data_IF_528661877739
#
_entry.id   IF_528661877739
#
_cell.length_a   1.000
_cell.length_b   1.000
_cell.length_c   1.000
_cell.angle_alpha   90.00
_cell.angle_beta   90.00
_cell.angle_gamma   90.00
#
_symmetry.space_group_name_H-M   'P 1'
#
loop_
_entity.id
_entity.type
_entity.pdbx_description
1 polymer ?
#
# COMPACT_ATOMS: atom_id res chain seq x y z
N UNK A 1 16.79 16.24 4.96
CA UNK A 1 15.79 15.41 5.48
C UNK A 1 15.30 14.26 4.72
N UNK A 2 15.17 13.04 5.07
CA UNK A 2 14.85 11.76 4.28
C UNK A 2 13.51 12.15 3.11
N UNK A 3 12.67 13.00 3.41
CA UNK A 3 11.80 13.58 2.87
C UNK A 3 11.84 14.42 1.56
N UNK A 4 12.66 15.49 1.52
CA UNK A 4 13.46 16.32 0.75
C UNK A 4 13.94 15.35 -0.41
N UNK A 5 15.06 14.84 0.34
CA UNK A 5 15.87 13.46 -0.99
C UNK A 5 14.88 13.10 -2.03
N UNK A 6 13.75 12.32 -0.77
CA UNK A 6 12.63 11.29 -1.74
C UNK A 6 11.44 12.28 -2.67
N UNK A 7 11.34 13.61 -2.31
CA UNK A 7 10.75 14.56 -3.14
C UNK A 7 11.77 14.88 -4.53
N UNK A 8 12.92 14.92 -4.16
CA UNK A 8 13.80 15.35 -5.45
C UNK A 8 13.96 14.33 -6.06
N UNK A 9 14.27 13.02 -5.86
CA UNK A 9 14.42 11.99 -6.55
C UNK A 9 12.87 11.59 -7.41
N UNK A 10 12.00 11.55 -6.64
CA UNK A 10 10.42 11.39 -7.45
C UNK A 10 10.09 12.96 -8.14
N UNK A 11 10.82 13.85 -8.76
CA UNK A 11 11.02 14.89 -9.38
C UNK A 11 11.56 14.92 -10.71
N UNK A 12 12.69 13.91 -10.03
CA UNK A 12 13.81 13.77 -11.17
C UNK A 12 13.54 12.37 -12.14
N UNK A 13 12.65 11.75 -11.30
CA UNK A 13 12.05 10.76 -12.01
C UNK A 13 10.60 10.98 -13.19
N UNK A 14 9.60 11.76 -12.76
CA UNK A 14 9.24 12.60 -13.44
C UNK A 14 9.05 13.21 -14.76
N UNK A 15 10.17 14.13 -14.19
CA UNK A 15 11.04 14.57 -15.59
C UNK A 15 11.39 13.60 -16.36
N UNK A 16 12.27 12.92 -15.86
CA UNK A 16 12.97 11.73 -17.14
C UNK A 16 11.79 10.91 -17.87
N UNK A 17 10.64 11.15 -17.03
CA UNK A 17 9.34 9.63 -17.86
C UNK A 17 8.49 10.51 -18.69
N UNK A 18 8.08 12.33 -18.35
CA UNK A 18 7.43 12.83 -18.67
C UNK A 18 7.93 14.35 -18.28
N UNK A 19 8.21 15.08 -19.42
CA UNK A 19 8.90 16.71 -18.88
C UNK A 19 7.86 17.06 -19.24
N UNK A 20 6.57 16.88 -19.30
CA UNK A 20 5.55 17.61 -19.04
C UNK A 20 4.22 17.72 -17.82
N UNK A 21 4.88 16.61 -16.89
CA UNK A 21 4.26 16.21 -16.08
C UNK A 21 3.34 17.26 -14.91
N UNK A 22 4.52 17.99 -14.78
CA UNK A 22 3.33 19.38 -13.57
C UNK A 22 2.15 19.96 -14.82
N UNK A 23 2.62 20.27 -15.84
CA UNK A 23 1.60 20.93 -16.52
C UNK A 23 0.08 19.64 -16.94
N UNK A 24 1.14 18.72 -16.78
CA UNK A 24 -0.60 17.91 -17.35
C UNK A 24 -0.80 17.47 -16.28
N UNK A 25 -0.50 17.35 -14.75
CA UNK A 25 -1.03 17.33 -13.53
C UNK A 25 -2.04 18.48 -13.12
N UNK A 26 -1.45 20.05 -13.61
CA UNK A 26 -2.08 20.85 -13.22
C UNK A 26 -3.80 20.97 -14.13
N UNK A 27 -3.46 20.32 -15.23
CA UNK A 27 -4.44 20.10 -16.39
C UNK A 27 -5.29 19.55 -15.88
N UNK A 28 -5.39 18.46 -15.33
CA UNK A 28 -6.39 17.71 -14.87
C UNK A 28 -7.00 16.62 -15.52
N UNK A 29 -8.23 15.79 -15.48
CA UNK A 29 -8.72 15.44 -16.63
C UNK A 29 -8.25 14.22 -17.31
N UNK A 30 -8.46 14.43 -18.71
CA UNK A 30 -7.58 13.62 -19.70
C UNK A 30 -6.29 13.31 -19.75
N UNK A 31 -5.25 14.82 -19.50
CA UNK A 31 -4.54 14.97 -19.53
C UNK A 31 -3.90 14.57 -17.49
N UNK A 32 -4.07 14.61 -16.78
CA UNK A 32 -3.96 13.65 -15.28
C UNK A 32 -3.74 12.15 -15.94
N UNK A 33 -4.70 11.76 -16.84
CA UNK A 33 -5.40 10.34 -16.62
C UNK A 33 -3.58 9.55 -18.05
N UNK A 34 -3.34 10.59 -18.75
CA UNK A 34 -2.66 10.08 -19.93
C UNK A 34 -1.23 10.26 -19.23
N UNK A 35 -1.01 11.13 -18.47
CA UNK A 35 0.26 10.65 -17.23
C UNK A 35 0.06 9.84 -16.47
N UNK A 36 -1.11 9.58 -15.55
CA UNK A 36 -0.67 8.31 -15.06
C UNK A 36 -0.14 7.23 -15.68
N UNK A 37 -1.00 6.98 -16.94
CA UNK A 37 -1.11 5.59 -18.30
C UNK A 37 0.89 5.60 -18.38
N UNK A 38 1.38 6.70 -18.77
CA UNK A 38 2.69 7.31 -19.08
C UNK A 38 3.82 5.96 -17.62
N UNK A 39 3.39 6.51 -16.22
CA UNK A 39 4.42 5.69 -15.36
C UNK A 39 3.97 4.27 -15.05
N UNK A 40 3.26 3.17 -16.54
CA UNK A 40 3.03 2.14 -15.93
C UNK A 40 2.64 1.45 -14.51
N UNK A 41 0.93 2.37 -14.31
CA UNK A 41 0.90 1.93 -12.63
C UNK A 41 0.73 0.42 -12.46
N UNK A 42 0.99 -0.47 -13.29
CA UNK A 42 0.82 -2.03 -13.11
C UNK A 42 1.89 -2.45 -12.16
N UNK A 43 3.36 -1.80 -12.80
CA UNK A 43 4.42 -2.14 -12.18
C UNK A 43 4.51 -1.75 -10.72
N UNK A 44 4.15 -0.44 -10.07
CA UNK A 44 3.90 0.03 -9.40
C UNK A 44 2.98 -0.28 -8.06
N UNK A 45 1.99 -0.87 -8.54
CA UNK A 45 0.47 -1.53 -8.01
C UNK A 45 1.18 -2.94 -7.61
N UNK A 46 1.83 -3.16 -8.45
CA UNK A 46 1.97 -5.14 -8.11
C UNK A 46 2.99 -4.88 -7.14
N UNK A 47 4.21 -3.97 -7.43
CA UNK A 47 4.98 -3.92 -6.22
C UNK A 47 4.82 -3.37 -4.77
N UNK A 48 3.45 -2.51 -4.57
CA UNK A 48 3.32 -1.97 -3.42
C UNK A 48 2.50 -2.38 -2.94
N UNK A 49 1.28 -3.68 -3.54
CA UNK A 49 0.41 -3.87 -2.92
C UNK A 49 0.14 -5.18 -1.87
N UNK A 50 2.02 -6.16 -2.14
CA UNK A 50 1.87 -6.71 -0.68
C UNK A 50 2.60 -6.06 0.20
N UNK A 51 2.97 -5.21 0.17
CA UNK A 51 3.15 -4.28 1.43
C UNK A 51 2.25 -3.89 2.61
N UNK A 52 1.37 -2.92 0.98
CA UNK A 52 0.05 -2.36 1.97
C UNK A 52 -0.74 -3.78 2.24
N UNK A 53 -1.22 -4.81 1.70
CA UNK A 53 -1.63 -5.61 2.35
C UNK A 53 -0.57 -6.79 3.90
N UNK A 54 0.44 -7.05 3.63
CA UNK A 54 0.71 -7.07 5.13
C UNK A 54 0.88 -6.24 6.19
N UNK A 55 1.39 -4.60 5.73
CA UNK A 55 1.31 -3.55 6.93
C UNK A 55 -0.05 -3.02 7.51
N UNK A 56 -1.11 -3.83 6.62
CA UNK A 56 -3.05 -3.60 7.56
C UNK A 56 -3.05 -4.96 7.76
N UNK A 57 -2.58 -6.19 7.80
CA UNK A 57 -2.49 -6.93 8.74
C UNK A 57 -1.62 -6.97 10.42
N UNK A 58 -0.61 -6.31 9.89
CA UNK A 58 0.25 -6.09 11.11
C UNK A 58 -0.25 -5.16 11.85
N UNK A 59 -1.16 -3.96 11.39
CA UNK A 59 -1.71 -3.05 11.94
C UNK A 59 -3.37 -3.26 12.50
N UNK A 60 -3.42 -4.19 12.35
CA UNK A 60 -5.30 -4.82 12.68
C UNK A 60 -4.58 -6.03 13.90
N UNK A 61 -3.72 -6.04 14.36
CA UNK A 61 -3.15 -6.95 15.67
C UNK A 61 -3.04 -5.90 16.49
N UNK A 62 -2.01 -4.54 16.10
CA UNK A 62 -2.17 -3.13 16.84
C UNK A 62 -3.15 -3.08 17.60
N UNK A 63 -4.07 -3.08 16.32
CA UNK A 63 -5.54 -2.29 16.55
C UNK A 63 -6.64 -3.27 17.70
N UNK A 64 -6.08 -4.40 17.89
CA UNK A 64 -6.62 -5.38 18.66
C UNK A 64 -6.03 -5.27 19.54
N UNK A 65 -5.20 -4.71 20.60
CA UNK A 65 -4.58 -4.74 21.48
C UNK A 65 -5.52 -4.00 22.61
N UNK A 66 -5.83 -4.12 23.76
CA UNK A 66 -6.06 -3.64 25.08
C UNK A 66 -5.00 -2.89 25.68
N UNK A 67 -6.23 -1.45 26.39
CA UNK A 67 -4.58 -0.19 26.99
C UNK A 67 -3.84 -1.39 28.32
N UNK A 68 -2.86 -0.84 28.34
CA UNK A 68 -1.85 -1.99 29.13
C UNK A 68 -1.09 -3.26 28.61
N UNK A 69 -1.71 -3.48 27.18
CA UNK A 69 -1.21 -4.57 26.30
C UNK A 69 0.04 -3.78 25.43
N UNK A 70 1.15 -4.94 25.08
CA UNK A 70 2.27 -4.80 24.02
C UNK A 70 2.02 -5.99 23.11
N UNK A 71 2.47 -5.50 22.27
CA UNK A 71 2.81 -7.13 20.99
C UNK A 71 4.39 -6.65 21.02
N UNK A 72 5.05 -8.41 20.84
CA UNK A 72 6.29 -8.33 20.91
C UNK A 72 6.11 -8.79 19.02
N UNK A 73 7.78 -8.35 18.56
CA UNK A 73 8.38 -8.98 17.10
C UNK A 73 7.87 -10.10 16.77
N UNK A 74 8.41 -10.81 16.94
CA UNK A 74 8.34 -12.09 17.18
C UNK A 74 6.98 -12.92 17.11
N UNK A 75 5.74 -12.22 18.43
CA UNK A 75 4.78 -12.73 18.19
C UNK A 75 3.77 -11.95 16.80
N UNK A 76 4.11 -10.94 16.85
CA UNK A 76 3.20 -9.66 15.68
C UNK A 76 4.16 -10.62 14.59
N UNK A 77 4.93 -11.48 14.40
CA UNK A 77 5.46 -11.88 13.03
C UNK A 77 4.63 -13.06 13.02
N UNK A 78 4.77 -14.32 13.90
CA UNK A 78 4.17 -15.88 13.70
C UNK A 78 2.41 -15.27 13.68
N UNK A 79 2.14 -14.39 14.28
CA UNK A 79 0.19 -14.31 14.24
C UNK A 79 0.35 -13.74 12.72
N UNK A 80 1.15 -12.63 12.06
CA UNK A 80 1.10 -12.37 10.95
C UNK A 80 0.77 -13.44 9.92
N UNK A 81 1.98 -14.43 10.58
CA UNK A 81 2.14 -15.31 9.04
C UNK A 81 0.66 -16.08 9.15
N UNK A 82 0.21 -16.55 10.01
CA UNK A 82 -1.16 -16.97 10.33
C UNK A 82 -1.93 -16.41 9.40
N UNK A 83 -2.44 -15.41 10.39
CA UNK A 83 -3.34 -13.98 9.58
C UNK A 83 -3.65 -13.92 8.06
N UNK A 84 -2.13 -14.10 7.48
CA UNK A 84 -2.16 -13.64 5.92
C UNK A 84 -2.46 -14.88 5.41
N UNK A 85 -2.48 -15.92 6.08
CA UNK A 85 -3.00 -17.38 5.13
C UNK A 85 -4.72 -17.46 5.08
N UNK A 86 -4.53 -17.21 6.50
CA UNK A 86 -5.98 -17.18 6.21
C UNK A 86 -6.70 -15.91 5.46
N UNK A 87 -6.57 -14.76 5.48
CA UNK A 87 -6.59 -13.93 4.97
C UNK A 87 -6.61 -13.87 3.33
N UNK A 88 -5.73 -14.54 2.91
CA UNK A 88 -5.35 -15.21 1.30
C UNK A 88 -6.60 -16.13 0.87
N UNK A 89 -7.00 -17.20 1.82
CA UNK A 89 -7.47 -18.26 1.74
C UNK A 89 -9.33 -17.60 1.24
N UNK A 90 -9.28 -16.73 2.08
CA UNK A 90 -11.08 -15.58 2.68
C UNK A 90 -10.86 -14.54 1.16
N UNK A 91 -9.65 -14.52 -0.17
CA UNK A 91 -9.78 -13.33 -0.72
C UNK A 91 -9.92 -11.68 -0.27
N UNK A 92 -9.53 -12.00 0.89
CA UNK A 92 -9.31 -10.46 1.73
C UNK A 92 -8.05 -9.73 1.44
N UNK A 93 -7.14 -10.96 0.91
CA UNK A 93 -5.88 -9.88 0.36
C UNK A 93 -5.40 -10.96 -1.29
N UNK A 94 -4.87 -9.91 -2.55
CA UNK A 94 -5.01 -10.48 -3.09
C UNK A 94 -3.75 -11.47 -3.42
N UNK A 95 -2.91 -11.03 -2.86
CA UNK A 95 -1.61 -11.70 -3.31
C UNK A 95 -0.91 -12.21 -2.24
N UNK A 96 -0.65 -13.72 -2.68
CA UNK A 96 0.31 -15.01 -1.29
C UNK A 96 1.89 -13.97 -1.48
N UNK A 97 2.21 -13.37 -2.17
CA UNK A 97 3.65 -12.83 -1.79
C UNK A 97 3.63 -11.53 -0.46
N UNK A 98 2.39 -11.14 -0.26
CA UNK A 98 1.82 -10.30 1.17
C UNK A 98 2.39 -11.21 2.29
N UNK A 99 2.58 -12.64 2.35
CA UNK A 99 2.43 -13.80 3.30
C UNK A 99 3.76 -13.82 3.52
N UNK A 100 4.68 -12.98 4.05
CA UNK A 100 6.33 -12.89 3.96
C UNK A 100 6.67 -12.11 5.52
N UNK A 101 7.74 -13.36 6.04
CA UNK A 101 8.30 -12.95 7.50
C UNK A 101 8.91 -11.56 7.37
N UNK A 102 9.59 -10.95 5.68
CA UNK A 102 10.40 -9.71 6.25
C UNK A 102 9.25 -8.89 5.96
N UNK A 103 8.51 -9.18 5.59
CA UNK A 103 7.09 -7.70 5.18
C UNK A 103 6.38 -7.85 6.71
N UNK A 104 6.55 -8.82 7.19
CA UNK A 104 5.36 -8.57 8.58
C UNK A 104 6.53 -7.61 9.61
N UNK A 105 8.21 -8.26 9.91
CA UNK A 105 8.73 -7.10 10.26
C UNK A 105 8.99 -6.33 9.95
N UNK A 106 9.31 -6.02 8.60
CA UNK A 106 9.30 -4.33 7.95
C UNK A 106 7.95 -3.35 8.69
N UNK A 107 6.38 -4.38 8.49
CA UNK A 107 5.69 -3.72 9.17
C UNK A 107 5.34 -3.59 10.71
N UNK A 108 6.06 -4.15 11.49
CA UNK A 108 6.32 -4.18 12.76
C UNK A 108 7.06 -2.78 13.31
N UNK A 109 8.33 -2.91 12.21
CA UNK A 109 9.19 -2.10 12.82
C UNK A 109 8.90 -0.41 11.73
N UNK A 110 8.02 -0.47 10.82
CA UNK A 110 6.99 0.79 10.70
C UNK A 110 6.51 1.21 12.09
N UNK A 111 5.37 0.24 12.59
CA UNK A 111 4.73 0.72 13.50
C UNK A 111 5.30 1.20 14.77
N UNK A 112 6.94 0.63 15.22
CA UNK A 112 7.87 1.38 16.06
C UNK A 112 8.41 2.44 15.65
N UNK A 113 9.26 2.86 14.51
CA UNK A 113 9.44 3.71 13.81
C UNK A 113 8.04 5.23 14.22
N UNK A 114 7.11 4.77 14.46
CA UNK A 114 5.95 6.03 14.86
C UNK A 114 6.01 6.14 16.14
N UNK A 115 6.42 5.43 16.92
CA UNK A 115 6.46 5.40 18.34
C UNK A 115 5.02 4.63 18.83
N UNK A 116 4.38 3.76 18.25
CA UNK A 116 3.22 3.02 17.99
C UNK A 116 3.29 1.52 19.01
N UNK A 117 4.45 0.76 18.87
CA UNK A 117 4.89 -0.57 19.12
C UNK A 117 4.47 -0.37 20.54
N UNK A 118 5.04 0.84 21.42
CA UNK A 118 5.11 0.25 22.91
C UNK A 118 3.44 -0.26 23.40
N UNK A 119 3.33 0.04 25.15
CA UNK A 119 2.18 -0.49 25.67
C UNK A 119 1.21 0.42 25.22
N UNK A 120 -0.27 -0.20 25.39
CA UNK A 120 -1.04 0.17 24.51
C UNK A 120 -1.66 2.14 25.56
N UNK A 121 -1.60 2.90 25.43
CA UNK A 121 -2.40 3.65 25.77
C UNK A 121 -3.69 3.74 25.36
N UNK A 122 -4.54 4.81 25.51
CA UNK A 122 -5.77 5.36 24.79
C UNK A 122 -5.08 6.51 23.62
N UNK A 123 -4.32 7.22 23.74
CA UNK A 123 -3.27 7.96 22.77
C UNK A 123 -3.28 7.06 21.42
N UNK A 124 -2.33 6.27 21.79
CA UNK A 124 -1.36 5.11 20.84
C UNK A 124 -2.95 4.15 20.51
N UNK A 125 -3.55 4.13 21.06
CA UNK A 125 -4.63 3.18 20.29
C UNK A 125 -5.62 3.82 19.21
N UNK A 126 -6.00 5.67 19.54
CA UNK A 126 -6.59 6.45 18.76
C UNK A 126 -5.57 6.77 17.63
N UNK A 127 -3.83 6.79 17.90
CA UNK A 127 -3.47 6.60 16.69
C UNK A 127 -2.86 5.28 15.55
N UNK A 128 -3.10 4.12 16.10
CA UNK A 128 -3.34 3.11 15.45
C UNK A 128 -3.96 2.89 14.81
N UNK A 129 -5.50 3.42 15.36
CA UNK A 129 -6.88 3.15 14.01
C UNK A 129 -6.91 4.38 13.52
N UNK A 130 -6.50 5.37 13.66
CA UNK A 130 -5.80 6.58 12.19
C UNK A 130 -5.31 5.75 11.40
N UNK A 131 -4.45 4.92 11.44
CA UNK A 131 -2.91 5.00 10.77
C UNK A 131 -3.77 3.51 9.98
N UNK A 132 -4.29 2.43 10.59
CA UNK A 132 -4.95 1.45 9.92
C UNK A 132 -6.05 2.06 8.99
N UNK A 133 -7.01 3.11 9.52
CA UNK A 133 -7.84 3.64 8.24
C UNK A 133 -7.48 4.26 7.43
N UNK A 134 -6.37 4.60 7.10
CA UNK A 134 -4.99 5.21 6.02
C UNK A 134 -5.10 4.21 5.65
N UNK A 135 -4.18 2.78 5.78
CA UNK A 135 -3.74 1.54 5.07
C UNK A 135 -5.17 1.22 4.17
N UNK A 136 -5.91 0.79 5.16
CA UNK A 136 -7.44 0.23 4.75
C UNK A 136 -8.07 1.20 3.28
N UNK A 137 -7.33 2.55 3.40
CA UNK A 137 -7.71 3.62 2.21
C UNK A 137 -7.37 3.21 1.13
N UNK A 138 -5.83 3.23 1.79
CA UNK A 138 -4.97 3.26 0.43
C UNK A 138 -5.46 1.57 -0.45
N UNK A 139 -5.38 0.52 0.39
CA UNK A 139 -5.69 -0.64 -0.28
C UNK A 139 -7.12 -0.52 -1.02
N UNK A 140 -8.09 0.35 -0.71
CA UNK A 140 -9.76 0.55 -1.97
C UNK A 140 -9.18 0.98 -2.89
N UNK A 141 -8.29 2.14 -2.62
CA UNK A 141 -8.02 2.68 -4.19
C UNK A 141 -6.94 2.03 -5.60
N UNK A 142 -6.01 1.45 -4.21
CA UNK A 142 -5.25 0.05 -5.28
C UNK A 142 -5.99 -0.71 -5.91
N UNK A 143 -6.90 -1.05 -5.30
CA UNK A 143 -7.76 -2.19 -5.79
C UNK A 143 -9.26 -1.42 -7.10
N UNK A 144 -9.42 -0.39 -6.91
CA UNK A 144 -9.96 0.46 -7.82
C UNK A 144 -9.15 0.50 -9.07
N UNK A 145 -8.00 0.91 -8.74
CA UNK A 145 -7.07 0.92 -9.79
C UNK A 145 -6.69 -0.02 -10.75
N UNK A 146 -6.59 -1.23 -9.95
CA UNK A 146 -6.52 -2.75 -10.29
C UNK A 146 -7.32 -3.14 -11.59
N UNK A 147 -8.68 -2.61 -11.04
CA UNK A 147 -10.39 -3.14 -11.84
C UNK A 147 -10.43 -2.27 -13.03
N UNK A 148 -9.84 -0.76 -13.13
CA UNK A 148 -9.90 0.04 -13.93
C UNK A 148 -8.65 -0.54 -14.94
N UNK A 149 -7.53 -0.45 -14.57
CA UNK A 149 -5.89 -0.83 -15.54
C UNK A 149 -6.54 -2.41 -16.06
N UNK A 150 -7.24 -3.41 -15.37
CA UNK A 150 -7.52 -4.80 -16.04
C UNK A 150 -8.40 -4.63 -17.05
N UNK A 151 -9.90 -3.47 -16.66
CA UNK A 151 -10.97 -3.50 -18.00
C UNK A 151 -9.96 -2.46 -19.14
N UNK A 152 -9.77 -2.13 -18.84
CA UNK A 152 -8.62 -1.28 -20.21
C UNK A 152 -7.94 -2.22 -21.02
N UNK A 153 -6.94 -2.96 -19.97
CA UNK A 153 -5.95 -3.91 -20.95
C UNK A 153 -7.16 -4.73 -21.94
N UNK A 154 -7.92 -5.32 -21.25
CA UNK A 154 -9.11 -6.30 -22.28
C UNK A 154 -9.57 -5.28 -23.22
N UNK A 155 -10.33 -3.67 -23.38
CA UNK A 155 -10.53 -3.13 -24.26
C UNK A 155 -9.79 -2.91 -25.05
N UNK A 156 -8.29 -3.13 -25.10
CA UNK A 156 -6.94 -2.32 -26.10
C UNK A 156 -6.82 -3.81 -26.49
N UNK A 157 -6.82 -5.50 -26.56
CA UNK A 157 -6.63 -6.43 -27.07
C UNK A 157 -8.00 -6.79 -27.88
N UNK A 158 -9.08 -6.59 -27.17
CA UNK A 158 -10.33 -6.42 -28.02
C UNK A 158 -10.57 -6.19 -29.58
N UNK A 159 -9.54 -4.42 -29.32
CA UNK A 159 -9.22 -3.30 -30.46
C UNK A 159 -8.24 -3.81 -31.25
N UNK A 160 -7.26 -4.99 -31.09
CA UNK A 160 -6.10 -5.23 -31.72
C UNK A 160 -6.76 -6.67 -32.66
N UNK A 161 -7.39 -7.34 -31.77
CA UNK A 161 -7.91 -8.28 -32.71
C UNK A 161 -9.30 -8.26 -33.46
N UNK A 162 -9.75 -6.73 -33.21
CA UNK A 162 -10.72 -6.41 -34.38
C UNK A 162 -10.25 -6.25 -35.70
N UNK A 163 -9.34 -5.68 -35.63
CA UNK A 163 -8.29 -5.18 -37.48
C UNK A 163 -7.42 -5.97 -37.72
#
# INVERSE_FOLDING_TARGET
PPREQFQRDLRAELDRTDGQWSARLAAGGQELRRLVRSFQPFVGHAVLLPFVEAYTIVLDQFVRLKVGEALESKACVEQGLAEGRQAYLLRRISSEASIGKILFENGYKMVEHLGLAGVTTEEVARSRRKLLAEFRGLSRRMEKMRIELLAQAERNAEREMGT
#
